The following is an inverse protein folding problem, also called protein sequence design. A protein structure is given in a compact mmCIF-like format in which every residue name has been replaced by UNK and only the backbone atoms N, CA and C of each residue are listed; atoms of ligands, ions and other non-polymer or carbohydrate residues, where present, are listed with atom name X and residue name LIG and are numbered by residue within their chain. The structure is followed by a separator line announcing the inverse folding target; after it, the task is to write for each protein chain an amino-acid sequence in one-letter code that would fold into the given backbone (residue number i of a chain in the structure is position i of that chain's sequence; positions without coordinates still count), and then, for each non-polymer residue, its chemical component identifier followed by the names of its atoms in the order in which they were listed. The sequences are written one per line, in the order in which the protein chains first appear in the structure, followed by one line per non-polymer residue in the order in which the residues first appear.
data_IF_688242331229
#
_entry.id   IF_688242331229
#
_cell.length_a   1.000
_cell.length_b   1.000
_cell.length_c   1.000
_cell.angle_alpha   90.00
_cell.angle_beta   90.00
_cell.angle_gamma   90.00
#
_symmetry.space_group_name_H-M   'P 1'
#
loop_
_entity.id
_entity.type
_entity.pdbx_description
1 polymer ?
#
# COMPACT_ATOMS: atom_id res chain seq x y z
N UNK A 1 3.03 -18.46 -25.20
CA UNK A 1 2.84 -17.65 -23.66
C UNK A 1 3.78 -16.71 -24.25
N UNK A 2 2.99 -15.67 -23.56
CA UNK A 2 3.94 -13.81 -23.51
C UNK A 2 4.97 -14.63 -22.34
N UNK A 3 6.18 -14.05 -22.52
CA UNK A 3 6.72 -13.40 -21.03
C UNK A 3 7.30 -12.83 -20.74
N UNK A 4 7.20 -12.13 -19.48
CA UNK A 4 7.63 -10.93 -19.08
C UNK A 4 8.44 -9.80 -19.88
N UNK A 5 8.81 -8.71 -19.70
CA UNK A 5 9.60 -7.98 -20.29
C UNK A 5 10.45 -7.92 -19.34
N UNK A 6 11.96 -8.32 -19.95
CA UNK A 6 12.76 -8.30 -18.38
C UNK A 6 13.44 -6.79 -19.08
N UNK A 7 13.64 -6.47 -17.96
CA UNK A 7 14.22 -4.96 -17.02
C UNK A 7 15.84 -5.39 -16.86
N UNK A 8 16.68 -4.26 -17.44
CA UNK A 8 18.16 -4.20 -17.20
C UNK A 8 18.33 -3.72 -15.55
N UNK A 9 19.33 -4.07 -15.04
CA UNK A 9 19.15 -3.66 -13.46
C UNK A 9 20.13 -2.08 -13.84
N UNK A 10 19.47 -1.06 -13.95
CA UNK A 10 19.16 -0.19 -14.05
C UNK A 10 18.16 0.90 -13.17
N UNK A 11 17.91 2.05 -13.04
CA UNK A 11 17.22 3.19 -12.86
C UNK A 11 15.65 2.36 -13.88
N UNK A 12 14.33 2.27 -13.37
CA UNK A 12 13.36 2.30 -14.56
C UNK A 12 12.93 3.47 -14.48
N UNK A 13 13.04 4.88 -15.46
CA UNK A 13 11.98 6.14 -15.23
C UNK A 13 10.84 6.14 -15.89
N UNK A 14 10.08 4.42 -17.03
CA UNK A 14 9.43 4.60 -17.29
C UNK A 14 9.36 2.56 -17.87
N UNK A 15 8.23 1.90 -17.22
CA UNK A 15 7.79 0.87 -17.28
C UNK A 15 7.17 0.98 -18.87
N UNK A 16 7.31 -0.69 -19.03
CA UNK A 16 6.23 -1.35 -20.18
C UNK A 16 4.88 -0.53 -19.79
N UNK A 17 4.03 -0.46 -20.85
CA UNK A 17 2.90 0.19 -20.70
C UNK A 17 1.58 -0.88 -19.78
N UNK A 18 0.94 -0.69 -18.65
CA UNK A 18 0.36 -1.78 -18.01
C UNK A 18 -0.83 -2.58 -18.29
N UNK A 19 -0.82 -1.86 -19.99
CA UNK A 19 -1.85 -2.58 -20.43
C UNK A 19 -1.51 -3.49 -21.25
N UNK A 20 -0.32 -3.89 -21.63
CA UNK A 20 0.30 -4.89 -22.20
C UNK A 20 0.66 -5.79 -20.90
N UNK A 21 0.16 -6.16 -19.80
CA UNK A 21 0.80 -7.09 -18.80
C UNK A 21 -0.64 -8.32 -18.54
N UNK A 22 0.52 -9.54 -18.84
CA UNK A 22 -0.04 -10.42 -18.88
C UNK A 22 -1.72 -10.75 -18.39
N UNK A 23 -2.19 -11.98 -19.22
CA UNK A 23 -3.41 -12.79 -18.46
C UNK A 23 -3.37 -13.53 -17.62
N UNK A 24 -1.89 -14.43 -18.16
CA UNK A 24 -1.81 -15.74 -16.82
C UNK A 24 -0.37 -15.68 -16.83
N UNK A 25 0.62 -15.70 -15.60
CA UNK A 25 -0.62 -14.74 -14.26
C UNK A 25 -1.13 -13.64 -14.45
N UNK A 26 -2.24 -13.03 -14.07
CA UNK A 26 -2.85 -12.18 -14.14
C UNK A 26 -2.55 -11.23 -13.38
N UNK A 27 -1.24 -9.78 -14.72
CA UNK A 27 -1.18 -8.63 -14.54
C UNK A 27 0.64 -8.72 -14.22
N UNK A 28 1.07 -9.81 -14.72
CA UNK A 28 2.75 -9.94 -14.68
C UNK A 28 3.10 -9.25 -15.71
N UNK A 29 3.81 -8.30 -15.41
CA UNK A 29 4.24 -7.19 -16.77
C UNK A 29 5.46 -7.34 -16.86
N UNK A 30 6.33 -7.22 -15.77
CA UNK A 30 7.81 -7.31 -16.49
C UNK A 30 8.66 -8.32 -14.93
N UNK A 31 9.89 -8.60 -15.45
CA UNK A 31 11.01 -9.34 -14.24
C UNK A 31 12.13 -8.56 -14.71
N UNK A 32 12.98 -8.55 -13.28
CA UNK A 32 14.40 -7.95 -12.83
C UNK A 32 14.30 -6.16 -12.79
N UNK A 33 14.84 -5.31 -13.03
CA UNK A 33 15.55 -3.94 -12.51
C UNK A 33 15.96 -3.82 -11.54
N UNK A 34 15.66 -3.26 -10.38
CA UNK A 34 16.11 -2.84 -8.66
C UNK A 34 14.83 -2.17 -8.10
N UNK A 35 15.40 -2.57 -6.85
CA UNK A 35 14.40 -1.51 -5.56
C UNK A 35 14.55 -0.04 -5.52
N UNK A 36 15.10 0.75 -6.36
CA UNK A 36 15.41 2.12 -6.04
C UNK A 36 14.39 2.77 -5.69
N UNK A 37 14.61 3.71 -5.22
CA UNK A 37 13.42 4.98 -5.31
C UNK A 37 13.13 5.49 -5.98
N UNK A 38 14.02 5.55 -6.86
CA UNK A 38 13.45 6.07 -8.41
C UNK A 38 12.60 4.95 -9.22
N UNK A 39 13.09 4.02 -9.21
CA UNK A 39 12.29 2.74 -9.78
C UNK A 39 11.24 2.35 -9.28
N UNK A 40 10.64 2.30 -8.24
CA UNK A 40 9.70 1.81 -7.45
C UNK A 40 8.85 3.70 -7.61
N UNK A 41 9.11 4.60 -7.30
CA UNK A 41 8.18 5.81 -7.65
C UNK A 41 7.61 5.63 -9.07
N UNK A 42 8.78 5.45 -9.70
CA UNK A 42 8.19 5.71 -11.66
C UNK A 42 6.93 3.95 -11.63
N UNK A 43 7.16 3.11 -11.16
CA UNK A 43 6.46 2.18 -11.06
C UNK A 43 4.89 2.23 -10.52
N UNK A 44 4.97 2.85 -9.09
CA UNK A 44 3.63 3.53 -8.75
C UNK A 44 2.67 4.22 -9.44
N UNK A 45 3.67 5.78 -10.04
CA UNK A 45 2.54 6.33 -11.03
C UNK A 45 2.58 5.97 -11.91
N UNK A 46 2.90 4.60 -12.19
CA UNK A 46 2.06 3.77 -13.61
C UNK A 46 1.22 2.86 -13.42
N UNK A 47 0.72 2.55 -12.18
CA UNK A 47 -0.10 1.39 -11.56
C UNK A 47 0.37 0.05 -11.37
N UNK A 48 2.06 0.12 -11.44
CA UNK A 48 2.84 -0.99 -11.12
C UNK A 48 3.39 -1.09 -9.68
N UNK A 49 3.45 -2.31 -9.44
CA UNK A 49 4.10 -2.49 -8.03
C UNK A 49 4.74 -3.83 -7.90
N UNK A 50 6.15 -4.21 -6.99
CA UNK A 50 6.87 -5.27 -7.53
C UNK A 50 6.00 -6.00 -6.24
N UNK A 51 6.34 -7.38 -6.55
CA UNK A 51 5.54 -9.04 -5.78
C UNK A 51 6.22 -9.79 -6.22
N UNK A 52 7.14 -10.45 -5.01
CA UNK A 52 8.28 -11.37 -5.39
C UNK A 52 8.07 -12.36 -4.23
N UNK A 53 8.98 -13.71 -4.26
CA UNK A 53 8.62 -14.63 -2.83
C UNK A 53 10.66 -15.65 -3.29
N UNK A 54 11.08 -15.97 -1.94
CA UNK A 54 12.01 -16.27 -2.18
C UNK A 54 12.85 -15.36 -2.83
N UNK A 55 13.70 -16.94 -4.02
CA UNK A 55 14.74 -16.51 -4.58
C UNK A 55 14.47 -16.34 -6.22
N UNK A 56 13.16 -15.92 -6.51
CA UNK A 56 12.62 -14.82 -7.51
C UNK A 56 13.23 -13.61 -7.72
N UNK A 57 13.47 -13.05 -8.95
CA UNK A 57 13.99 -11.70 -9.19
C UNK A 57 12.76 -10.98 -8.96
N UNK A 58 12.92 -10.30 -9.04
CA UNK A 58 12.15 -8.90 -8.82
C UNK A 58 10.90 -8.66 -9.93
N UNK A 59 9.54 -9.28 -9.24
CA UNK A 59 8.60 -9.17 -10.53
C UNK A 59 7.55 -8.15 -10.36
N UNK A 60 7.07 -6.98 -11.16
CA UNK A 60 6.26 -6.22 -11.58
C UNK A 60 4.97 -5.98 -11.85
N UNK A 61 4.38 -6.01 -11.57
CA UNK A 61 2.59 -6.33 -11.48
C UNK A 61 1.67 -5.20 -11.90
N UNK A 62 1.07 -5.62 -12.73
CA UNK A 62 -0.63 -4.79 -12.68
C UNK A 62 -1.72 -5.77 -13.25
N UNK A 63 -2.49 -6.34 -12.34
CA UNK A 63 -3.72 -7.17 -12.81
C UNK A 63 -4.80 -6.30 -13.59
N UNK A 64 -5.69 -7.13 -13.96
CA UNK A 64 -6.32 -6.52 -14.88
C UNK A 64 -7.66 -5.81 -13.90
N UNK A 65 -7.63 -6.88 -12.67
CA UNK A 65 -8.67 -5.96 -11.28
C UNK A 65 -8.16 -5.08 -10.40
N UNK A 66 -8.50 -3.60 -10.36
CA UNK A 66 -7.89 -3.41 -9.33
C UNK A 66 -8.56 -3.13 -8.36
N UNK A 67 -8.46 -2.97 -6.73
CA UNK A 67 -9.32 -2.68 -5.25
C UNK A 67 -9.05 -1.63 -4.83
N UNK A 68 -9.85 -0.49 -5.60
CA UNK A 68 -9.90 0.98 -4.77
C UNK A 68 -10.84 1.10 -3.58
N UNK A 69 -10.46 1.84 -2.84
CA UNK A 69 -11.17 2.05 -1.57
C UNK A 69 -11.42 3.34 -2.19
N UNK A 70 -12.30 4.05 -2.08
CA UNK A 70 -12.32 5.46 -1.69
C UNK A 70 -12.46 5.89 -0.31
N UNK A 71 -11.64 7.07 -0.45
CA UNK A 71 -11.29 7.43 1.33
C UNK A 71 -12.48 7.83 1.73
N UNK A 72 -13.42 8.44 1.25
CA UNK A 72 -15.07 8.73 1.76
C UNK A 72 -15.48 7.59 2.03
N UNK A 73 -15.82 6.58 1.89
CA UNK A 73 -16.26 5.15 1.39
C UNK A 73 -15.82 4.35 2.52
N UNK A 74 -14.87 4.70 3.11
CA UNK A 74 -14.02 3.64 4.22
C UNK A 74 -15.19 2.95 5.44
N UNK A 75 -15.84 1.90 5.36
CA UNK A 75 -17.02 1.13 6.10
C UNK A 75 -16.43 1.47 7.54
N UNK A 76 -17.17 2.06 8.35
CA UNK A 76 -17.20 1.94 9.94
C UNK A 76 -18.36 1.61 10.52
N UNK A 77 -18.01 0.12 10.80
CA UNK A 77 -18.80 -0.33 11.42
C UNK A 77 -20.01 0.02 13.10
N UNK A 78 -20.80 -0.46 13.26
CA UNK A 78 -21.01 -0.09 14.86
C UNK A 78 -20.37 -0.48 15.61
N UNK A 79 -19.90 -1.62 16.02
CA UNK A 79 -18.18 -2.06 16.70
C UNK A 79 -17.23 -1.20 16.67
N UNK A 80 -16.70 -0.86 15.44
CA UNK A 80 -15.80 -0.15 15.08
C UNK A 80 -16.03 1.44 15.73
N UNK A 81 -17.42 1.89 15.79
CA UNK A 81 -17.63 2.96 16.42
C UNK A 81 -17.42 3.62 17.45
N UNK A 82 -17.95 2.15 18.30
CA UNK A 82 -17.83 1.96 19.68
C UNK A 82 -16.30 2.05 20.42
N UNK A 83 -15.69 1.59 19.46
CA UNK A 83 -14.34 1.14 19.94
C UNK A 83 -13.83 2.45 19.80
N UNK A 84 -13.73 2.82 18.21
CA UNK A 84 -13.25 4.27 18.64
C UNK A 84 -13.21 5.45 19.61
N UNK A 85 -14.82 5.39 20.40
CA UNK A 85 -15.27 5.85 20.97
C UNK A 85 -14.60 6.05 22.30
N UNK A 86 -14.28 4.95 22.57
CA UNK A 86 -13.74 4.69 23.67
C UNK A 86 -12.04 4.87 24.26
N UNK A 87 -11.26 5.40 22.94
CA UNK A 87 -9.90 5.89 22.94
C UNK A 87 -8.96 5.47 23.89
N UNK A 88 -8.70 3.89 23.80
CA UNK A 88 -7.99 2.81 24.51
C UNK A 88 -6.56 3.02 23.35
N UNK A 89 -6.30 2.91 22.22
CA UNK A 89 -5.70 3.10 21.08
C UNK A 89 -5.11 4.43 21.04
N UNK A 90 -3.99 5.15 20.43
CA UNK A 90 -3.53 6.14 20.15
C UNK A 90 -3.09 5.54 18.74
N UNK A 91 -3.65 6.67 17.28
CA UNK A 91 -3.02 6.53 16.59
C UNK A 91 -2.16 7.57 15.87
N UNK A 92 -0.74 6.80 15.49
CA UNK A 92 0.16 7.90 15.09
C UNK A 92 0.42 7.69 13.20
N UNK A 93 1.50 8.43 13.11
CA UNK A 93 1.62 8.63 11.81
C UNK A 93 3.22 8.13 11.44
N UNK A 94 4.31 7.81 11.20
CA UNK A 94 5.57 7.56 10.57
C UNK A 94 6.42 7.47 12.12
N UNK A 95 5.79 7.44 12.91
CA UNK A 95 6.56 7.41 14.38
C UNK A 95 7.34 6.00 15.11
N UNK A 96 6.97 5.11 13.44
CA UNK A 96 7.74 3.21 13.31
C UNK A 96 7.54 2.73 12.50
N UNK A 97 7.65 3.55 11.47
CA UNK A 97 7.79 2.83 9.95
C UNK A 97 8.06 1.38 10.21
N UNK A 98 9.38 1.35 10.11
CA UNK A 98 10.37 -0.18 10.29
C UNK A 98 9.54 -1.35 10.93
N UNK A 99 9.41 -0.75 12.05
CA UNK A 99 8.93 -1.87 13.31
C UNK A 99 7.30 -1.68 12.38
N UNK A 100 6.32 -0.99 11.96
CA UNK A 100 5.16 -1.09 11.43
C UNK A 100 5.56 -2.17 10.20
N UNK A 101 6.58 -2.03 8.98
CA UNK A 101 6.68 -3.25 7.90
C UNK A 101 7.33 -4.27 8.79
N UNK A 102 8.12 -4.41 9.29
CA UNK A 102 8.59 -5.99 10.41
C UNK A 102 7.57 -6.56 11.19
N UNK A 103 6.60 -6.04 11.41
CA UNK A 103 5.60 -6.40 12.11
C UNK A 103 4.84 -6.95 11.20
N UNK A 104 4.10 -6.59 9.63
CA UNK A 104 3.37 -7.02 8.64
C UNK A 104 4.46 -8.20 7.76
N UNK A 105 5.73 -7.87 7.88
CA UNK A 105 6.19 -9.28 7.32
C UNK A 105 6.52 -10.28 8.47
N UNK A 106 6.18 -10.65 9.51
CA UNK A 106 5.66 -11.64 10.53
C UNK A 106 5.05 -12.55 10.08
N UNK A 107 5.68 -14.16 10.15
CA UNK A 107 4.85 -15.37 9.55
C UNK A 107 3.47 -15.22 10.53
N UNK A 108 2.54 -15.37 10.15
CA UNK A 108 1.06 -16.28 11.32
C UNK A 108 0.84 -17.67 10.92
N UNK A 109 0.13 -17.81 11.87
CA UNK A 109 -0.23 -19.64 11.85
C UNK A 109 -1.27 -20.03 10.69
N UNK A 110 -1.51 -18.50 9.93
CA UNK A 110 -2.46 -18.37 8.60
C UNK A 110 -1.64 -18.45 7.71
N UNK A 111 -0.60 -17.48 7.98
CA UNK A 111 0.47 -17.27 6.25
C UNK A 111 1.68 -17.99 6.89
N UNK A 112 2.66 -18.54 6.59
CA UNK A 112 3.62 -19.28 6.98
C UNK A 112 4.95 -18.52 6.12
N UNK A 113 4.67 -17.43 5.06
CA UNK A 113 5.50 -17.02 3.97
C UNK A 113 5.10 -15.22 3.99
N UNK A 114 6.03 -14.84 3.64
CA UNK A 114 5.28 -13.41 3.53
C UNK A 114 6.33 -13.06 2.13
N UNK A 115 5.35 -12.19 1.09
CA UNK A 115 6.93 -11.40 0.14
C UNK A 115 7.32 -10.01 0.54
N UNK A 116 7.38 -10.01 1.81
CA UNK A 116 8.42 -8.90 2.10
C UNK A 116 9.24 -9.27 3.15
N UNK A 117 10.22 -9.57 1.87
CA UNK A 117 12.06 -10.12 1.96
C UNK A 117 12.60 -9.03 3.07
N UNK A 118 13.83 -8.89 3.19
CA UNK A 118 14.49 -7.87 3.36
C UNK A 118 15.32 -6.90 2.29
N UNK A 119 15.11 -7.20 1.19
CA UNK A 119 15.32 -6.02 0.33
C UNK A 119 14.36 -5.35 0.01
N UNK A 120 12.44 -5.67 0.24
CA UNK A 120 11.69 -5.31 -0.21
C UNK A 120 11.48 -4.15 1.33
N UNK A 121 11.98 -4.59 2.93
CA UNK A 121 12.12 -3.67 4.17
C UNK A 121 12.80 -2.97 3.51
N UNK A 122 14.27 -3.20 3.32
CA UNK A 122 15.25 -2.08 3.12
C UNK A 122 14.53 -1.10 2.02
N UNK A 123 13.88 -1.53 0.63
CA UNK A 123 13.33 -0.60 0.19
C UNK A 123 12.10 0.63 0.19
N UNK A 124 11.53 -0.45 1.04
CA UNK A 124 10.34 0.58 1.78
C UNK A 124 10.82 1.37 2.76
N UNK A 125 11.69 1.80 3.59
CA UNK A 125 12.46 2.36 4.47
C UNK A 125 13.32 3.71 3.79
N UNK A 126 13.64 3.08 2.67
CA UNK A 126 14.11 4.24 1.51
C UNK A 126 13.58 5.09 1.08
N UNK A 127 11.89 4.59 0.74
CA UNK A 127 10.98 5.63 0.23
C UNK A 127 10.76 6.03 1.64
N UNK A 128 10.57 5.84 2.48
CA UNK A 128 10.06 6.70 3.89
C UNK A 128 11.07 7.64 4.11
N UNK A 129 12.10 7.30 4.55
CA UNK A 129 13.48 8.39 4.23
C UNK A 129 13.19 9.56 2.93
N UNK A 130 12.88 9.00 1.86
CA UNK A 130 12.32 9.78 0.93
C UNK A 130 10.97 10.58 1.22
N UNK A 131 10.17 10.57 1.97
CA UNK A 131 8.95 10.97 2.55
C UNK A 131 7.85 10.42 1.27
N UNK A 132 7.65 9.53 0.88
CA UNK A 132 7.60 8.70 -0.14
C UNK A 132 6.10 7.51 0.39
N UNK A 133 7.40 6.67 1.22
CA UNK A 133 6.18 5.73 2.44
C UNK A 133 5.78 6.23 3.97
N UNK A 134 4.65 6.06 4.16
CA UNK A 134 4.39 6.19 5.05
C UNK A 134 3.12 4.74 6.13
N UNK A 135 3.63 5.44 7.42
CA UNK A 135 3.01 4.31 8.13
C UNK A 135 2.01 4.78 8.91
N UNK A 136 1.08 4.07 9.63
CA UNK A 136 -0.22 4.65 11.16
C UNK A 136 0.09 3.20 12.17
N UNK A 137 0.41 3.75 12.53
CA UNK A 137 0.45 3.15 13.91
C UNK A 137 -0.42 2.92 14.69
N UNK A 138 -0.88 1.41 15.61
CA UNK A 138 -1.95 1.82 16.64
C UNK A 138 -1.18 1.12 17.73
N UNK A 139 -1.29 1.81 19.08
CA UNK A 139 -0.54 1.50 20.10
C UNK A 139 -1.66 1.63 21.12
N UNK A 140 -1.43 0.55 21.96
CA UNK A 140 -2.87 0.34 23.01
C UNK A 140 -2.25 1.23 24.45
N UNK A 141 -3.15 1.01 25.22
CA UNK A 141 -3.66 2.07 26.21
C UNK A 141 -1.50 1.70 27.38
N UNK A 142 -0.72 0.42 27.08
CA UNK A 142 0.39 0.58 27.69
C UNK A 142 1.50 0.96 26.63
N UNK A 143 1.42 1.63 25.09
CA UNK A 143 2.13 2.07 24.72
C UNK A 143 2.94 0.89 23.92
N UNK A 144 1.82 -0.52 23.58
CA UNK A 144 2.28 -1.13 22.71
C UNK A 144 2.14 -0.92 21.42
N UNK A 145 2.99 -1.08 20.08
CA UNK A 145 2.56 -0.80 18.61
C UNK A 145 1.76 -2.29 18.46
N UNK A 146 0.31 -2.27 18.46
CA UNK A 146 -0.25 -3.56 18.66
C UNK A 146 -1.03 -3.46 17.33
N UNK A 147 -0.89 -2.93 16.20
CA UNK A 147 -1.50 -2.93 14.60
C UNK A 147 -0.78 -1.56 13.84
N UNK A 148 -1.27 -1.45 12.58
CA UNK A 148 -0.94 -0.59 11.84
C UNK A 148 -0.98 -1.53 10.39
N UNK A 149 -0.65 0.09 9.67
CA UNK A 149 -0.48 -0.27 7.71
C UNK A 149 0.74 0.56 7.50
N UNK A 150 1.51 0.27 6.97
CA UNK A 150 1.95 0.89 5.73
C UNK A 150 1.61 0.94 3.78
N UNK A 151 2.37 2.19 3.21
CA UNK A 151 1.91 2.13 2.22
C UNK A 151 2.83 3.39 1.21
N UNK A 152 2.81 3.63 0.12
CA UNK A 152 3.79 4.64 -0.64
C UNK A 152 2.12 5.70 -1.49
N UNK A 153 2.69 6.50 -1.08
CA UNK A 153 1.84 7.91 -1.68
C UNK A 153 2.31 8.45 -2.61
N UNK A 154 1.69 8.65 -4.02
CA UNK A 154 2.37 8.89 -5.11
C UNK A 154 1.04 9.72 -5.62
N UNK A 155 1.45 10.91 -6.43
CA UNK A 155 0.41 11.77 -7.14
C UNK A 155 -0.57 12.51 -5.83
N UNK A 156 -1.78 11.94 -5.91
CA UNK A 156 -2.64 11.67 -4.90
C UNK A 156 -3.51 10.76 -4.90
N UNK A 157 -2.55 9.30 -4.97
CA UNK A 157 -3.21 8.54 -4.11
C UNK A 157 -2.03 7.55 -3.03
N UNK A 158 -3.02 6.86 -2.08
CA UNK A 158 -2.05 6.04 -1.16
C UNK A 158 -1.87 4.93 -1.78
N UNK A 159 -1.15 3.87 -2.22
CA UNK A 159 -0.98 2.45 -2.47
C UNK A 159 -1.02 1.74 -1.00
N UNK A 160 -1.63 0.99 -0.28
CA UNK A 160 -1.88 0.71 0.48
C UNK A 160 -0.92 -0.66 0.63
N UNK A 161 -0.10 -0.69 0.96
CA UNK A 161 1.19 -2.04 0.92
C UNK A 161 1.02 -3.65 1.57
N UNK A 162 0.46 -3.40 2.69
CA UNK A 162 -0.02 -4.33 4.19
C UNK A 162 -0.31 -3.70 5.35
N UNK A 163 -1.16 -5.13 6.12
CA UNK A 163 -1.23 -4.16 7.33
C UNK A 163 -1.20 -5.39 8.46
N UNK A 164 -1.26 -5.16 9.79
CA UNK A 164 -1.15 -5.93 10.80
C UNK A 164 -1.99 -5.70 12.49
N UNK A 165 -2.21 -6.72 12.58
CA UNK A 165 -3.01 -6.90 13.83
C UNK A 165 -2.58 -7.92 14.85
N UNK A 166 -1.86 -7.44 16.22
CA UNK A 166 -2.13 -7.95 16.98
C UNK A 166 -2.72 -8.34 17.78
N UNK A 167 -3.85 -6.97 18.42
CA UNK A 167 -4.85 -7.65 19.13
C UNK A 167 -6.10 -6.97 17.92
N UNK A 168 -7.24 -7.35 18.21
CA UNK A 168 -8.71 -7.78 17.48
C UNK A 168 -9.07 -6.14 17.39
N UNK A 169 -9.34 -5.70 15.79
CA UNK A 169 -9.58 -4.53 15.39
C UNK A 169 -9.00 -3.40 14.95
N UNK A 170 -6.87 -3.49 15.41
CA UNK A 170 -6.21 -2.75 15.23
C UNK A 170 -5.92 -2.60 13.57
N UNK A 171 -6.14 -3.02 12.88
CA UNK A 171 -5.55 -2.95 11.60
C UNK A 171 -6.61 -1.96 10.77
N UNK A 172 -7.95 -2.35 11.04
CA UNK A 172 -9.14 -1.55 11.01
C UNK A 172 -9.42 -0.34 11.30
N UNK A 173 -9.15 -0.27 12.72
CA UNK A 173 -8.83 1.16 13.31
C UNK A 173 -7.76 2.33 12.41
N UNK A 174 -6.85 1.76 12.31
CA UNK A 174 -5.57 2.26 11.02
C UNK A 174 -5.87 2.64 10.03
N UNK A 175 -6.91 1.81 9.53
CA UNK A 175 -7.08 2.07 7.98
C UNK A 175 -8.83 2.93 7.89
N UNK A 176 -9.43 3.08 9.02
CA UNK A 176 -10.37 4.33 8.90
C UNK A 176 -9.79 5.48 9.34
N UNK A 177 -8.53 5.50 10.51
CA UNK A 177 -8.15 7.02 10.65
C UNK A 177 -7.82 7.15 9.27
N UNK A 178 -6.51 6.57 8.42
CA UNK A 178 -6.00 6.83 7.21
C UNK A 178 -6.82 7.85 6.37
N UNK A 179 -8.19 6.85 5.64
CA UNK A 179 -9.37 6.78 5.21
C UNK A 179 -9.93 8.26 5.55
N UNK A 180 -9.92 8.54 6.98
CA UNK A 180 -10.76 9.71 7.22
C UNK A 180 -9.73 10.94 7.20
N UNK A 181 -8.39 10.41 7.35
CA UNK A 181 -6.93 11.57 7.35
C UNK A 181 -6.72 11.85 6.23
N UNK A 182 -6.64 11.13 4.41
CA UNK A 182 -6.74 11.39 4.04
C UNK A 182 -7.85 11.94 3.03
N UNK A 183 -8.78 11.23 3.04
CA UNK A 183 -10.19 12.07 3.10
C UNK A 183 -10.59 13.95 3.41
N UNK A 184 -9.72 14.03 4.40
CA UNK A 184 -10.08 15.30 4.98
C UNK A 184 -8.44 16.45 4.19
N UNK A 185 -7.73 15.83 3.86
CA UNK A 185 -6.30 16.06 2.98
C UNK A 185 -6.63 16.32 1.56
N UNK A 186 -7.65 15.79 0.92
CA UNK A 186 -8.02 15.72 -0.28
C UNK A 186 -7.97 14.74 -1.61
N UNK A 187 -7.36 13.71 -0.79
CA UNK A 187 -7.06 12.04 -1.53
C UNK A 187 -8.31 11.48 -1.68
N UNK A 188 -8.67 10.97 -2.68
CA UNK A 188 -9.66 10.44 -3.07
C UNK A 188 -9.74 8.95 -3.04
N UNK A 189 -8.91 8.13 -2.89
CA UNK A 189 -8.40 6.78 -2.92
C UNK A 189 -7.42 6.03 -1.81
N UNK A 190 -7.44 4.89 -1.84
CA UNK A 190 -6.44 3.97 -1.24
C UNK A 190 -6.44 2.93 -2.47
N UNK A 191 -5.40 2.71 -3.34
CA UNK A 191 -5.03 1.97 -3.96
C UNK A 191 -4.46 -0.05 -3.35
N UNK A 192 -5.53 -0.69 -3.19
CA UNK A 192 -5.00 -1.88 -2.51
C UNK A 192 -5.24 -3.14 -3.69
N UNK A 193 -4.71 -2.77 -3.96
CA UNK A 193 -3.71 -3.77 -5.11
C UNK A 193 -4.65 -4.69 -6.08
N UNK A 194 -4.95 -5.69 -5.42
CA UNK A 194 -5.80 -7.13 -5.09
C UNK A 194 -7.24 -6.89 -4.35
N UNK A 195 -8.34 -7.68 -5.32
CA UNK A 195 -9.48 -7.24 -3.90
C UNK A 195 -9.76 -8.82 -3.28
N UNK A 196 -10.02 -8.59 -2.07
CA UNK A 196 -10.03 -9.50 -1.13
C UNK A 196 -11.58 -9.04 -0.56
N UNK A 197 -11.91 -9.98 0.12
CA UNK A 197 -13.33 -10.08 1.07
C UNK A 197 -13.08 -9.38 1.97
N UNK A 198 -12.07 -8.68 2.79
CA UNK A 198 -11.99 -8.01 3.80
C UNK A 198 -12.17 -6.65 3.35
N UNK A 199 -11.23 -6.20 2.18
CA UNK A 199 -11.24 -4.73 1.39
C UNK A 199 -12.65 -4.69 1.17
N UNK A 200 -13.53 -6.06 0.34
CA UNK A 200 -14.75 -5.15 0.30
C UNK A 200 -15.68 -4.86 1.17
N UNK A 201 -15.63 -5.27 2.08
CA UNK A 201 -16.95 -5.18 3.38
C UNK A 201 -15.61 -3.67 4.81
N UNK A 202 -14.84 -3.48 3.79
CA UNK A 202 -14.33 -1.79 4.22
C UNK A 202 -15.08 -1.23 3.23
N UNK A 203 -15.41 -1.32 2.40
CA UNK A 203 -16.03 -0.30 1.34
C UNK A 203 -15.03 -0.40 -0.33
N UNK A 204 -14.25 -1.09 -0.55
CA UNK A 204 -13.63 -1.27 -1.65
C UNK A 204 -14.04 -1.80 -3.10
N UNK A 205 -13.65 -0.91 -4.03
CA UNK A 205 -14.99 -1.59 -5.23
C UNK A 205 -13.71 -2.07 -5.95
N UNK A 206 -13.95 -3.28 -6.56
CA UNK A 206 -13.20 -3.95 -7.56
C UNK A 206 -13.44 -2.85 -9.34
N UNK A 207 -12.54 -2.69 -10.01
CA UNK A 207 -12.32 -2.06 -11.07
C UNK A 207 -11.47 -2.86 -11.71
N UNK A 208 -11.69 -2.33 -13.18
CA UNK A 208 -10.96 -2.82 -14.52
C UNK A 208 -9.22 -1.88 -14.01
N UNK A 209 -8.07 -2.60 -14.34
CA UNK A 209 -6.83 -1.62 -14.39
C UNK A 209 -7.21 -0.11 -15.41
N UNK A 210 -7.46 -0.31 -16.03
CA UNK A 210 -7.86 0.55 -17.12
C UNK A 210 -8.49 1.87 -16.67
N UNK A 211 -9.37 1.62 -15.49
CA UNK A 211 -10.02 2.66 -14.79
C UNK A 211 -8.29 3.55 -13.44
N UNK A 212 -8.29 2.54 -12.74
CA UNK A 212 -7.05 2.67 -12.29
C UNK A 212 -5.72 4.18 -13.08
N UNK A 213 -5.87 3.54 -14.41
CA UNK A 213 -4.56 4.12 -15.29
C UNK A 213 -5.06 5.26 -15.47
N UNK A 214 -6.50 5.78 -15.79
CA UNK A 214 -7.51 6.69 -16.21
C UNK A 214 -7.27 7.86 -15.29
N UNK A 215 -7.77 7.32 -13.83
CA UNK A 215 -7.48 8.11 -12.74
C UNK A 215 -5.86 8.37 -13.04
N UNK A 216 -4.96 7.84 -12.93
CA UNK A 216 -3.52 8.30 -12.54
C UNK A 216 -2.75 9.17 -14.15
N UNK A 217 -3.30 8.84 -14.94
CA UNK A 217 -3.20 10.29 -16.15
C UNK A 217 -3.48 11.41 -15.63
N UNK A 218 -4.69 11.52 -15.20
CA UNK A 218 -5.53 12.72 -14.94
C UNK A 218 -4.80 13.35 -13.65
N UNK A 219 -4.48 12.61 -12.59
CA UNK A 219 -4.25 12.82 -11.16
C UNK A 219 -3.11 13.65 -11.26
N UNK A 220 -3.42 14.78 -10.40
CA UNK A 220 -1.89 15.83 -10.27
C UNK A 220 -1.22 15.39 -8.84
N UNK A 221 -0.13 15.64 -8.66
CA UNK A 221 0.28 15.53 -7.12
C UNK A 221 -0.26 16.50 -6.20
N UNK A 222 -0.87 16.11 -4.77
CA UNK A 222 -1.14 16.96 -4.12
C UNK A 222 -0.19 17.36 -3.07
N UNK A 223 0.33 18.06 -3.25
CA UNK A 223 0.84 19.34 -2.50
C UNK A 223 1.10 19.87 -1.05
N UNK A 224 -0.42 19.51 -0.49
CA UNK A 224 -0.77 19.02 0.49
C UNK A 224 -0.70 18.55 1.67
N UNK A 225 -0.01 17.15 1.26
CA UNK A 225 0.10 15.90 1.33
C UNK A 225 2.10 16.00 1.35
N UNK A 226 2.77 16.65 1.35
CA UNK A 226 4.20 16.95 1.77
C UNK A 226 4.42 16.09 2.63
N UNK A 227 5.64 15.98 3.17
CA UNK A 227 6.04 15.35 4.37
C UNK A 227 5.56 16.15 6.00
N UNK A 228 5.28 17.39 5.88
CA UNK A 228 5.44 17.78 7.25
C UNK A 228 3.45 17.81 7.27
N UNK A 229 2.77 17.18 6.25
CA UNK A 229 1.22 16.87 6.60
C UNK A 229 0.83 15.63 7.29
N UNK A 230 2.21 14.93 7.25
CA UNK A 230 2.17 13.46 7.80
C UNK A 230 2.61 13.52 9.20
N UNK A 231 3.29 14.20 10.09
CA UNK A 231 4.04 14.36 11.36
C UNK A 231 2.89 14.61 12.06
N UNK A 232 2.24 13.39 13.15
CA UNK A 232 1.57 13.77 13.79
C UNK A 232 2.76 13.24 15.61
#
# INVERSE_FOLDING_TARGET
MHEPIWLAPYDVLAFPDARQAMREPDGLLAAGANLSVITLKSAYEQGIFPWFEGNQPILWWSPSVRALLPTKAVHVSKTMQKLIQQERFTVTVDQAFAAVVAACAKSTDTRTSTWITEDMRVAYCRLHAHGMAHSVEVWDGKGQLCGGLYGVFVKNLFCGESMFSQVANASKLALIWLGRFLAKHGCCYIDCQLPTAHLTRMGAKNVPRETLLSILATMQPNTRLINAAWAT
#
